data_IF_968503985998
#
_entry.id   IF_968503985998
#
_cell.length_a   1.000
_cell.length_b   1.000
_cell.length_c   1.000
_cell.angle_alpha   90.00
_cell.angle_beta   90.00
_cell.angle_gamma   90.00
#
_symmetry.space_group_name_H-M   'P 1'
#
loop_
_entity.id
_entity.type
_entity.pdbx_description
1 polymer ?
#
# COMPACT_ATOMS: atom_id res chain seq x y z
N UNK A 1 -9.84 21.15 12.80
CA UNK A 1 -9.08 21.19 14.06
C UNK A 1 -7.89 21.51 13.68
N UNK A 2 -6.68 22.26 14.24
CA UNK A 2 -5.05 22.02 14.09
C UNK A 2 -4.80 21.17 13.75
N UNK A 3 -3.66 20.13 13.19
CA UNK A 3 -2.86 19.44 13.40
C UNK A 3 -2.27 19.09 14.29
N UNK A 4 -2.71 18.26 15.07
CA UNK A 4 -1.89 17.94 16.30
C UNK A 4 -1.14 16.40 14.99
N UNK A 5 0.35 16.45 16.56
CA UNK A 5 1.36 15.12 16.17
C UNK A 5 0.61 14.01 16.34
N UNK A 6 0.66 13.18 15.54
CA UNK A 6 0.06 11.60 15.13
C UNK A 6 0.90 11.00 16.33
N UNK A 7 2.02 11.09 16.46
CA UNK A 7 2.84 10.45 18.10
C UNK A 7 2.10 10.42 19.08
N UNK A 8 2.77 12.04 19.25
CA UNK A 8 2.33 12.47 20.89
C UNK A 8 1.36 13.22 21.09
N UNK A 9 0.24 13.25 20.45
CA UNK A 9 -0.95 14.20 20.49
C UNK A 9 -0.53 15.64 20.84
N UNK A 10 0.69 16.25 20.83
CA UNK A 10 1.22 17.55 20.70
C UNK A 10 0.37 18.74 19.57
N UNK A 11 -0.69 19.58 20.26
CA UNK A 11 -0.49 20.51 19.29
C UNK A 11 0.53 21.83 19.17
N UNK A 12 1.95 21.34 19.56
CA UNK A 12 2.81 21.92 18.69
C UNK A 12 3.47 21.64 17.48
N UNK A 13 3.71 22.88 16.71
CA UNK A 13 3.72 23.35 15.31
C UNK A 13 4.79 22.00 14.76
N UNK A 14 4.23 21.56 13.69
CA UNK A 14 4.54 20.14 12.81
C UNK A 14 5.51 20.72 12.27
N UNK A 15 6.56 19.69 12.31
CA UNK A 15 7.64 19.68 11.13
C UNK A 15 7.20 18.86 9.88
N UNK A 16 8.42 18.50 9.14
CA UNK A 16 8.76 17.97 8.13
C UNK A 16 9.53 16.77 8.24
N UNK A 17 8.96 15.39 8.32
CA UNK A 17 9.55 14.19 8.51
C UNK A 17 9.63 13.30 7.40
N UNK A 18 11.02 12.41 7.02
CA UNK A 18 11.56 11.90 6.08
C UNK A 18 11.13 10.43 6.14
N UNK A 19 10.01 9.91 5.57
CA UNK A 19 9.80 8.48 5.43
C UNK A 19 10.80 7.81 5.57
N UNK A 20 11.97 7.64 5.22
CA UNK A 20 12.64 6.37 5.08
C UNK A 20 14.08 6.73 5.49
N UNK A 21 13.64 8.28 6.66
CA UNK A 21 14.68 8.88 6.81
C UNK A 21 15.67 9.83 6.13
N UNK A 22 16.59 10.85 6.63
CA UNK A 22 17.45 11.90 5.95
C UNK A 22 18.60 10.99 5.57
N UNK A 23 19.09 10.36 6.30
CA UNK A 23 20.18 9.49 5.85
C UNK A 23 20.11 8.30 4.63
N UNK A 24 19.05 7.68 4.35
CA UNK A 24 18.99 6.88 3.36
C UNK A 24 19.36 7.73 1.58
N UNK A 25 18.67 8.75 1.76
CA UNK A 25 19.77 9.28 0.37
C UNK A 25 20.81 10.06 0.50
N UNK A 26 21.66 9.62 0.96
CA UNK A 26 23.26 9.88 1.47
C UNK A 26 24.12 8.33 1.23
N UNK A 27 23.22 6.98 1.44
CA UNK A 27 23.81 5.78 1.26
C UNK A 27 24.60 5.58 0.03
N UNK A 28 24.82 6.00 -0.73
CA UNK A 28 25.17 5.99 -2.36
C UNK A 28 24.28 5.62 -3.40
N UNK A 29 23.12 5.00 -3.01
CA UNK A 29 21.79 4.69 -3.67
C UNK A 29 21.41 5.51 -5.23
N UNK A 30 21.43 5.13 -6.22
CA UNK A 30 20.66 5.85 -7.25
C UNK A 30 19.60 6.60 -6.81
N UNK A 31 19.85 8.24 -7.22
CA UNK A 31 19.09 9.61 -6.92
C UNK A 31 18.54 9.89 -7.80
N UNK A 32 18.40 9.46 -9.39
CA UNK A 32 17.86 9.27 -10.38
C UNK A 32 16.50 9.76 -10.51
N UNK A 33 16.07 11.21 -10.73
CA UNK A 33 14.42 11.70 -10.72
C UNK A 33 13.77 10.61 -11.29
N UNK A 34 12.75 10.04 -10.32
CA UNK A 34 11.34 8.75 -11.07
C UNK A 34 10.38 9.58 -10.54
N UNK A 35 9.25 8.92 -11.14
CA UNK A 35 7.68 8.91 -10.96
C UNK A 35 7.47 8.47 -9.55
N UNK A 36 7.16 9.50 -8.86
CA UNK A 36 5.98 8.47 -7.50
C UNK A 36 4.68 8.49 -7.77
N UNK A 37 4.64 7.88 -6.89
CA UNK A 37 3.30 7.25 -6.74
C UNK A 37 2.39 7.19 -5.27
N UNK A 38 1.45 7.80 -4.77
CA UNK A 38 1.03 7.30 -3.47
C UNK A 38 -0.11 7.13 -3.35
N UNK A 39 -0.80 6.07 -2.92
CA UNK A 39 -2.44 5.64 -2.77
C UNK A 39 -3.00 5.08 -1.88
N UNK A 40 -4.25 4.42 -1.99
CA UNK A 40 -5.02 3.22 -2.06
C UNK A 40 -4.81 1.96 -2.66
N UNK A 41 -4.20 0.71 -1.83
CA UNK A 41 -3.94 -0.87 -2.66
C UNK A 41 -5.55 -0.76 -3.73
N UNK A 42 -6.19 -0.40 -3.67
CA UNK A 42 -7.33 -0.74 -4.35
C UNK A 42 -7.66 0.67 -5.40
N UNK A 43 -7.03 1.78 -5.38
CA UNK A 43 -7.12 2.94 -6.86
C UNK A 43 -6.00 3.18 -7.25
N UNK A 44 -6.10 3.58 -8.40
CA UNK A 44 -4.74 4.35 -9.14
C UNK A 44 -4.30 5.24 -8.12
N UNK A 45 -3.21 5.27 -8.15
CA UNK A 45 -2.17 5.90 -7.09
C UNK A 45 -2.27 7.52 -7.80
N UNK A 46 -2.38 8.32 -6.56
CA UNK A 46 -1.51 9.66 -7.11
C UNK A 46 -0.35 9.90 -7.41
N UNK A 47 -0.19 10.60 -8.32
CA UNK A 47 0.81 10.87 -9.04
C UNK A 47 1.63 12.33 -7.73
N UNK A 48 2.46 11.90 -7.51
CA UNK A 48 3.23 12.92 -6.44
C UNK A 48 4.69 13.64 -7.07
N UNK A 49 4.82 13.48 -8.80
CA UNK A 49 5.88 13.85 -9.24
C UNK A 49 6.98 13.49 -9.27
N UNK A 50 7.60 13.71 -10.50
CA UNK A 50 9.15 13.50 -10.63
C UNK A 50 10.21 13.20 -9.69
N UNK A 51 10.46 13.34 -9.17
CA UNK A 51 11.92 13.89 -7.87
C UNK A 51 12.77 12.44 -7.47
N UNK A 52 14.00 13.11 -6.45
CA UNK A 52 14.66 11.97 -6.38
C UNK A 52 13.98 11.06 -5.19
N UNK A 53 14.31 9.68 -5.45
CA UNK A 53 13.90 9.10 -4.19
C UNK A 53 14.34 9.17 -3.16
N UNK A 54 13.53 8.76 -2.22
CA UNK A 54 13.61 8.77 -0.37
C UNK A 54 13.86 10.06 0.26
N UNK A 55 12.87 10.73 -0.84
CA UNK A 55 13.07 12.41 -0.07
C UNK A 55 11.63 12.47 -0.04
N UNK A 56 11.05 11.83 0.47
CA UNK A 56 9.39 11.88 0.54
C UNK A 56 9.46 12.52 2.38
N UNK A 57 8.67 13.46 2.37
CA UNK A 57 8.48 13.94 3.69
C UNK A 57 6.69 14.70 3.54
N UNK A 58 6.65 13.94 4.93
CA UNK A 58 4.86 14.32 5.79
C UNK A 58 5.04 15.49 6.99
N UNK A 59 4.00 16.22 7.00
CA UNK A 59 4.39 17.19 8.02
C UNK A 59 2.71 16.92 8.98
N UNK A 60 3.06 15.80 9.78
CA UNK A 60 2.16 15.48 10.78
C UNK A 60 2.58 15.12 11.89
N UNK A 61 4.16 15.79 11.92
CA UNK A 61 4.68 15.04 13.20
C UNK A 61 5.65 16.25 13.82
N UNK A 62 5.58 16.69 15.38
CA UNK A 62 5.99 17.90 15.96
C UNK A 62 7.71 17.47 16.28
N UNK A 63 8.32 18.35 16.45
CA UNK A 63 9.55 18.79 16.59
C UNK A 63 9.98 18.51 17.49
N UNK A 64 9.59 17.79 18.99
CA UNK A 64 9.90 16.77 20.05
C UNK A 64 9.95 15.37 19.31
N UNK A 65 9.04 14.79 18.68
CA UNK A 65 9.49 13.71 17.99
C UNK A 65 9.92 13.84 17.44
N UNK A 66 10.03 14.07 16.05
CA UNK A 66 10.55 14.30 14.80
C UNK A 66 12.85 14.27 15.28
N UNK A 67 13.13 15.34 16.11
CA UNK A 67 14.24 15.95 16.12
C UNK A 67 14.64 14.75 17.47
N UNK A 68 13.23 13.82 18.32
CA UNK A 68 13.14 13.31 19.70
C UNK A 68 14.12 11.77 19.31
N UNK A 69 12.69 10.88 19.83
CA UNK A 69 12.70 9.43 19.50
C UNK A 69 13.61 8.96 18.15
N UNK A 70 12.13 9.79 17.20
CA UNK A 70 12.63 9.19 15.90
C UNK A 70 13.65 9.44 15.37
N UNK A 71 14.67 9.97 15.36
CA UNK A 71 16.16 10.92 15.13
C UNK A 71 17.30 9.38 15.72
N UNK A 72 17.01 9.48 16.90
CA UNK A 72 17.47 8.40 17.66
C UNK A 72 17.01 7.42 17.14
N UNK A 73 16.13 6.85 17.04
CA UNK A 73 15.37 5.54 15.85
C UNK A 73 16.72 5.33 14.63
N UNK A 74 16.83 6.51 14.20
CA UNK A 74 17.37 6.36 12.89
C UNK A 74 18.50 6.25 13.08
N UNK A 75 19.17 7.24 14.00
CA UNK A 75 20.98 7.20 13.96
C UNK A 75 21.60 5.56 14.59
N UNK A 76 20.68 5.03 15.30
CA UNK A 76 20.60 3.92 15.59
C UNK A 76 20.96 2.75 14.77
N UNK A 77 19.85 2.97 13.63
CA UNK A 77 19.36 1.99 12.65
C UNK A 77 20.72 2.23 11.31
N UNK A 78 20.83 3.06 11.08
CA UNK A 78 21.54 3.79 10.07
C UNK A 78 22.63 2.80 9.85
N UNK A 79 23.43 2.26 10.80
CA UNK A 79 24.87 1.73 10.57
C UNK A 79 24.77 0.37 10.60
N UNK A 80 23.38 -0.35 10.86
CA UNK A 80 22.91 -1.56 10.09
C UNK A 80 22.22 -2.11 9.12
N UNK A 81 21.42 -1.08 8.70
CA UNK A 81 21.05 -0.90 7.48
C UNK A 81 21.48 -0.61 5.95
N UNK A 82 22.54 0.26 6.32
CA UNK A 82 23.58 0.93 5.01
C UNK A 82 23.90 -0.57 4.39
N UNK A 83 24.52 -1.22 5.34
CA UNK A 83 25.17 -2.10 4.22
C UNK A 83 24.43 -3.44 3.61
N UNK A 84 23.22 -3.38 4.18
CA UNK A 84 21.98 -4.44 4.14
C UNK A 84 21.66 -3.72 2.49
N UNK A 85 20.86 -2.74 2.98
CA UNK A 85 20.78 -1.70 1.58
C UNK A 85 21.31 -1.80 0.46
N UNK A 86 22.93 -1.81 0.40
CA UNK A 86 23.62 -1.81 -0.37
C UNK A 86 24.05 -2.83 -0.85
N UNK A 87 23.64 -4.05 -0.74
CA UNK A 87 23.31 -5.81 -1.22
C UNK A 87 24.87 -6.28 -0.15
N UNK A 88 25.64 -5.59 0.59
CA UNK A 88 26.59 -6.09 1.47
C UNK A 88 26.14 -7.84 1.96
N UNK A 89 27.01 -8.78 2.47
CA UNK A 89 26.88 -9.16 3.27
C UNK A 89 26.93 -9.20 4.38
N UNK A 90 26.28 -9.65 5.49
CA UNK A 90 26.45 -9.23 6.94
C UNK A 90 25.76 -9.93 7.86
N UNK A 91 25.98 -9.40 9.13
CA UNK A 91 24.53 -9.95 9.82
C UNK A 91 24.24 -9.01 10.69
N UNK A 92 22.86 -9.14 11.28
CA UNK A 92 22.36 -8.02 11.99
C UNK A 92 22.18 -8.96 13.65
N UNK A 93 22.90 -8.18 14.62
CA UNK A 93 23.30 -8.57 16.14
C UNK A 93 21.85 -8.77 16.40
N UNK A 94 21.84 -9.90 18.19
CA UNK A 94 20.65 -10.07 18.49
C UNK A 94 19.76 -8.60 19.06
N UNK A 95 20.96 -7.61 19.62
CA UNK A 95 21.07 -6.37 20.01
C UNK A 95 19.93 -5.31 19.30
N UNK A 96 20.34 -5.53 17.76
CA UNK A 96 19.55 -4.64 16.98
C UNK A 96 18.55 -4.73 16.73
N UNK A 97 17.77 -6.24 16.23
CA UNK A 97 16.86 -6.68 15.57
C UNK A 97 15.80 -6.06 16.14
N UNK A 98 15.25 -5.72 17.58
CA UNK A 98 14.20 -4.91 18.21
C UNK A 98 14.21 -3.21 17.47
N UNK A 99 15.20 -2.69 17.38
CA UNK A 99 15.71 -1.41 16.73
C UNK A 99 15.02 -1.20 15.43
N UNK A 100 15.94 -2.30 14.68
CA UNK A 100 15.56 -2.52 13.47
C UNK A 100 13.78 -3.11 13.53
N UNK A 101 13.49 -4.09 13.79
CA UNK A 101 11.83 -3.97 13.24
C UNK A 101 11.06 -2.89 13.65
N UNK A 102 10.94 -2.67 15.02
CA UNK A 102 11.00 -0.31 14.90
C UNK A 102 10.84 0.68 14.20
N UNK A 103 12.13 0.43 13.40
CA UNK A 103 12.58 1.23 12.58
C UNK A 103 11.57 0.78 11.25
N UNK A 104 11.40 -0.49 10.65
CA UNK A 104 10.04 -0.84 9.84
C UNK A 104 8.93 -0.50 10.00
N UNK A 105 8.44 -0.32 11.29
CA UNK A 105 7.14 -0.30 11.83
C UNK A 105 6.80 1.21 11.67
N UNK A 106 7.65 2.16 12.01
CA UNK A 106 7.89 3.75 11.73
C UNK A 106 8.07 4.11 10.67
N UNK A 107 8.83 3.56 10.05
CA UNK A 107 8.70 4.20 8.56
C UNK A 107 7.29 3.67 7.33
N UNK A 108 6.43 2.43 8.02
CA UNK A 108 5.56 2.08 7.05
C UNK A 108 4.27 3.00 7.98
N UNK A 109 4.41 3.35 9.36
CA UNK A 109 3.60 4.20 9.90
C UNK A 109 2.97 5.66 9.42
N UNK A 110 4.63 6.07 8.99
CA UNK A 110 4.96 7.58 8.97
C UNK A 110 4.91 7.65 6.80
N UNK A 111 4.70 6.42 5.72
CA UNK A 111 4.16 6.40 4.74
C UNK A 111 3.08 6.72 4.33
N UNK A 112 1.82 6.18 5.04
CA UNK A 112 0.65 6.17 5.17
C UNK A 112 -0.10 7.69 5.45
N UNK A 113 1.25 8.54 5.99
CA UNK A 113 0.67 9.93 5.87
C UNK A 113 0.67 10.78 4.86
N UNK A 114 1.53 9.61 3.83
CA UNK A 114 1.97 10.60 2.50
C UNK A 114 0.35 10.87 1.61
N UNK A 115 -0.81 9.93 2.03
CA UNK A 115 -2.27 10.07 1.64
C UNK A 115 -2.81 11.41 2.68
N UNK A 116 -3.70 12.02 1.74
CA UNK A 116 -4.36 13.48 2.73
C UNK A 116 -5.50 12.97 4.12
N UNK A 117 -5.28 13.35 5.04
CA UNK A 117 -6.03 13.40 6.02
C UNK A 117 -7.66 12.74 5.60
N UNK A 118 -7.99 13.05 4.49
CA UNK A 118 -9.67 12.70 4.18
C UNK A 118 -9.60 11.60 4.30
N UNK A 119 -8.59 10.87 2.84
CA UNK A 119 -8.31 9.88 2.15
C UNK A 119 -7.79 8.54 3.38
N UNK A 120 -7.06 9.28 4.99
CA UNK A 120 -7.15 8.21 5.84
C UNK A 120 -8.27 8.19 6.51
N UNK A 121 -8.94 9.17 6.77
CA UNK A 121 -10.64 9.24 7.69
C UNK A 121 -11.47 8.47 7.20
N UNK A 122 -11.49 8.37 5.63
CA UNK A 122 -12.23 7.68 5.12
C UNK A 122 -11.72 5.48 4.53
N UNK A 123 -10.60 5.74 5.13
CA UNK A 123 -10.20 4.43 5.51
C UNK A 123 -9.18 3.89 5.25
N UNK A 124 -8.60 4.30 4.22
CA UNK A 124 -6.70 4.14 4.15
C UNK A 124 -5.96 4.45 5.02
N UNK A 125 -6.22 5.11 6.46
CA UNK A 125 -5.43 5.37 7.39
C UNK A 125 -5.39 3.87 8.18
N UNK A 126 -4.07 4.26 9.06
CA UNK A 126 -4.07 3.08 10.01
C UNK A 126 -4.82 3.87 11.76
N UNK A 127 -5.23 3.05 12.57
CA UNK A 127 -5.66 3.71 13.57
C UNK A 127 -4.93 4.87 14.35
N UNK A 128 -4.94 5.44 14.72
CA UNK A 128 -4.72 6.67 15.61
C UNK A 128 -4.10 6.17 16.56
N UNK A 129 -4.43 4.53 17.42
CA UNK A 129 -3.76 4.31 18.54
C UNK A 129 -2.30 3.93 18.20
N UNK A 130 -2.33 3.19 16.80
CA UNK A 130 -0.81 2.44 16.22
C UNK A 130 0.23 3.35 16.45
N UNK A 131 0.21 4.72 16.22
CA UNK A 131 0.62 5.63 16.09
C UNK A 131 1.13 6.28 17.86
N UNK A 132 0.16 6.29 18.38
CA UNK A 132 0.07 6.28 19.57
C UNK A 132 0.84 5.54 20.68
N UNK A 133 0.80 4.03 20.30
CA UNK A 133 0.87 2.78 20.82
C UNK A 133 2.90 2.98 20.62
N UNK A 134 2.99 3.14 19.30
CA UNK A 134 4.65 3.48 19.03
C UNK A 134 5.15 4.31 19.75
N UNK A 135 4.95 5.32 19.67
CA UNK A 135 5.42 6.67 20.55
C UNK A 135 5.69 6.02 22.49
N UNK A 136 4.86 5.14 22.68
CA UNK A 136 4.92 5.02 24.03
C UNK A 136 5.83 3.46 23.79
N UNK A 137 5.90 3.13 23.24
CA UNK A 137 7.10 1.78 23.23
C UNK A 137 8.69 2.52 22.77
N UNK A 138 8.89 3.88 22.36
CA UNK A 138 9.91 5.03 21.91
C UNK A 138 11.54 4.33 22.99
N UNK A 139 11.20 4.35 24.19
CA UNK A 139 12.17 4.24 25.60
C UNK A 139 12.45 2.98 25.15
N UNK A 140 11.97 1.99 24.87
CA UNK A 140 12.35 0.26 24.60
C UNK A 140 13.15 0.52 23.34
N UNK A 141 12.81 1.14 22.16
CA UNK A 141 13.39 0.95 21.06
C UNK A 141 12.77 -0.70 20.21
N UNK A 142 11.67 -1.16 20.46
CA UNK A 142 11.16 -2.73 20.08
C UNK A 142 9.44 -1.47 19.07
N UNK A 143 8.97 -2.89 18.68
CA UNK A 143 8.21 -2.87 17.72
C UNK A 143 7.06 -2.88 18.50
N UNK A 144 5.49 -2.64 18.21
CA UNK A 144 4.39 -2.90 18.65
C UNK A 144 4.36 -4.50 19.12
N UNK A 145 3.44 -5.14 20.58
CA UNK A 145 2.80 -6.55 20.58
C UNK A 145 2.69 -6.74 19.31
N UNK A 146 2.98 -8.34 19.42
CA UNK A 146 2.08 -8.99 18.09
C UNK A 146 2.48 -8.34 16.80
N UNK A 147 3.39 -7.71 16.41
CA UNK A 147 4.43 -7.42 15.39
C UNK A 147 5.16 -8.87 15.07
N UNK A 148 5.33 -9.16 13.54
CA UNK A 148 6.52 -9.71 13.74
C UNK A 148 6.93 -9.41 12.28
N UNK A 149 8.54 -9.43 12.01
CA UNK A 149 9.53 -8.95 10.93
C UNK A 149 10.10 -10.00 10.40
N UNK A 150 10.70 -10.26 9.11
CA UNK A 150 11.63 -10.70 8.30
C UNK A 150 12.37 -10.38 7.36
N UNK A 151 13.44 -10.36 7.03
CA UNK A 151 14.51 -9.67 6.27
C UNK A 151 15.15 -10.59 4.95
N UNK A 152 14.63 -10.43 4.02
CA UNK A 152 15.37 -10.82 2.94
C UNK A 152 15.88 -9.92 1.63
N UNK A 153 16.09 -10.55 0.76
CA UNK A 153 17.29 -9.09 -0.29
C UNK A 153 15.55 -9.60 -1.85
N UNK A 154 16.07 -8.02 -2.05
CA UNK A 154 15.25 -8.18 -2.98
C UNK A 154 16.24 -7.51 -4.58
N UNK A 155 15.94 -8.19 -5.47
CA UNK A 155 16.54 -7.72 -7.11
C UNK A 155 15.39 -7.52 -8.13
N UNK A 156 15.98 -6.05 -8.39
CA UNK A 156 14.76 -5.31 -9.35
C UNK A 156 15.52 -4.11 -9.72
N UNK A 157 14.98 -3.21 -10.62
CA UNK A 157 15.89 -1.94 -11.05
C UNK A 157 16.16 -1.47 -9.59
N UNK A 158 17.54 -0.51 -9.84
CA UNK A 158 18.19 0.24 -9.08
C UNK A 158 17.24 1.25 -8.36
N UNK A 159 16.27 1.84 -8.37
CA UNK A 159 15.70 2.92 -8.17
C UNK A 159 13.91 2.62 -7.56
N UNK A 160 14.03 1.22 -7.78
CA UNK A 160 12.65 0.47 -7.17
C UNK A 160 12.68 0.53 -5.35
N UNK A 161 12.04 1.36 -4.63
CA UNK A 161 12.01 1.48 -3.80
C UNK A 161 9.84 1.45 -3.36
N UNK A 162 9.93 1.02 -2.20
CA UNK A 162 8.32 0.87 -2.02
C UNK A 162 8.16 0.69 -0.77
N UNK A 163 7.06 1.31 0.25
CA UNK A 163 6.56 1.18 1.21
C UNK A 163 4.89 0.75 0.32
N UNK A 164 5.00 -0.37 1.34
CA UNK A 164 3.35 -1.22 1.31
C UNK A 164 3.21 -1.53 2.45
N UNK A 165 1.67 -1.36 2.53
CA UNK A 165 0.83 -1.52 3.98
C UNK A 165 -0.36 -2.41 3.45
N UNK A 166 -0.47 -3.57 3.84
CA UNK A 166 -1.98 -4.46 3.31
C UNK A 166 -2.96 -4.82 4.34
N UNK A 167 -3.65 -4.38 4.29
CA UNK A 167 -5.24 -4.74 5.34
C UNK A 167 -5.27 -6.20 5.16
N UNK A 168 -4.72 -7.27 6.37
CA UNK A 168 -4.75 -8.59 6.66
C UNK A 168 -6.45 -9.43 7.04
N UNK A 169 -7.08 -9.96 6.69
CA UNK A 169 -8.22 -10.54 6.96
C UNK A 169 -7.10 -12.32 7.63
N UNK A 170 -7.78 -12.81 8.83
CA UNK A 170 -7.85 -14.31 9.04
C UNK A 170 -8.55 -15.00 8.70
N UNK A 171 -8.41 -16.15 7.68
CA UNK A 171 -9.39 -16.76 6.45
C UNK A 171 -9.47 -18.62 7.46
N UNK A 172 -10.34 -18.83 8.52
CA UNK A 172 -10.82 -19.86 8.76
C UNK A 172 -11.42 -20.68 7.99
N UNK A 173 -11.50 -21.82 6.94
CA UNK A 173 -12.31 -22.41 6.54
C UNK A 173 -13.63 -22.73 7.40
N UNK A 174 -14.51 -22.25 6.05
CA UNK A 174 -16.51 -22.40 6.15
C UNK A 174 -16.86 -21.36 7.05
N UNK A 175 -16.05 -20.07 7.47
CA UNK A 175 -16.27 -18.63 8.12
C UNK A 175 -16.55 -17.53 7.06
N UNK A 176 -17.32 -16.83 7.22
CA UNK A 176 -17.17 -15.26 6.51
C UNK A 176 -15.98 -14.87 6.64
N UNK A 177 -15.71 -13.97 5.72
CA UNK A 177 -14.60 -12.99 5.40
C UNK A 177 -14.74 -12.12 6.79
N UNK A 178 -14.46 -11.60 7.88
CA UNK A 178 -14.33 -10.38 8.65
C UNK A 178 -14.71 -9.41 7.83
N UNK A 179 -15.49 -8.28 8.52
CA UNK A 179 -16.12 -7.21 8.31
C UNK A 179 -14.84 -5.59 8.64
N UNK A 180 -13.76 -6.55 9.66
CA UNK A 180 -12.55 -5.18 9.57
C UNK A 180 -11.37 -6.13 9.62
N UNK A 181 -11.05 -5.82 8.62
CA UNK A 181 -8.96 -6.40 8.82
C UNK A 181 -8.72 -6.12 10.34
N UNK A 182 -8.05 -7.77 10.45
CA UNK A 182 -7.56 -8.24 11.78
C UNK A 182 -6.10 -8.23 12.12
N UNK A 183 -5.64 -8.06 10.86
CA UNK A 183 -3.97 -7.97 10.67
C UNK A 183 -3.71 -6.36 9.43
N UNK A 184 -2.18 -5.80 9.94
CA UNK A 184 -2.23 -5.75 8.17
C UNK A 184 -0.28 -6.04 8.11
N UNK A 185 0.07 -6.31 7.12
CA UNK A 185 1.11 -6.29 6.48
C UNK A 185 1.94 -5.30 6.15
N UNK A 186 3.84 -4.88 6.61
CA UNK A 186 4.12 -3.69 6.09
C UNK A 186 5.19 -4.46 4.87
N UNK A 187 5.53 -3.97 4.20
CA UNK A 187 6.61 -4.18 3.35
C UNK A 187 7.35 -3.00 3.06
N UNK A 188 8.87 -2.85 3.01
CA UNK A 188 10.02 -2.05 2.80
C UNK A 188 10.50 -2.64 1.73
N UNK A 189 10.83 -2.09 1.06
CA UNK A 189 12.04 -1.94 -0.36
C UNK A 189 12.85 -0.81 0.10
N UNK A 190 14.29 -0.88 -0.07
CA UNK A 190 15.34 -0.42 -0.47
C UNK A 190 16.97 -0.98 -0.83
N UNK A 191 17.41 -1.12 -1.89
CA UNK A 191 18.27 -1.04 -2.73
C UNK A 191 17.82 -2.90 -2.43
N UNK A 192 19.02 -3.62 -2.15
CA UNK A 192 19.03 -4.89 -2.23
C UNK A 192 18.23 -5.19 -0.69
N UNK A 193 17.69 -4.13 -0.18
CA UNK A 193 16.73 -4.89 1.09
C UNK A 193 15.37 -4.84 1.20
N UNK A 194 14.88 -6.15 1.34
CA UNK A 194 13.29 -6.38 2.00
C UNK A 194 13.08 -6.27 3.32
N UNK A 195 12.49 -5.67 3.73
CA UNK A 195 11.81 -5.84 5.25
C UNK A 195 9.80 -6.14 5.17
N UNK A 196 9.79 -6.86 5.55
CA UNK A 196 8.08 -7.70 5.69
C UNK A 196 8.12 -8.00 7.13
N UNK A 197 7.30 -7.56 7.19
CA UNK A 197 6.38 -7.42 8.65
C UNK A 197 4.81 -7.70 8.84
N UNK A 198 4.48 -8.43 10.00
CA UNK A 198 2.96 -8.67 9.95
C UNK A 198 2.62 -8.31 11.43
N UNK A 199 1.48 -6.96 11.52
CA UNK A 199 1.10 -6.66 13.06
C UNK A 199 -0.32 -7.22 12.97
N UNK A 200 -0.81 -7.75 14.45
CA UNK A 200 -2.03 -8.20 14.81
C UNK A 200 -2.59 -7.23 15.78
N UNK A 201 -3.63 -6.09 15.77
CA UNK A 201 -3.75 -5.20 16.95
C UNK A 201 -4.61 -5.84 17.47
N UNK A 202 -4.98 -4.96 18.69
CA UNK A 202 -5.49 -5.61 19.91
C UNK A 202 -7.06 -5.60 19.66
N UNK A 203 -7.71 -6.07 19.87
CA UNK A 203 -7.90 -7.15 20.37
C UNK A 203 -7.15 -8.63 19.94
N UNK A 204 -7.03 -9.13 18.37
CA UNK A 204 -6.34 -9.98 17.74
C UNK A 204 -5.54 -10.18 18.34
N UNK A 205 -5.66 -11.83 19.03
CA UNK A 205 -4.25 -12.65 18.96
C UNK A 205 -3.34 -12.64 18.17
N UNK A 206 -2.23 -12.23 18.12
CA UNK A 206 -0.79 -12.69 17.47
C UNK A 206 -1.04 -14.06 16.85
N UNK A 207 -0.81 -14.04 15.87
CA UNK A 207 -0.55 -16.02 15.31
C UNK A 207 0.93 -15.71 14.64
N UNK A 208 1.60 -16.77 15.05
CA UNK A 208 2.92 -16.71 14.51
C UNK A 208 2.44 -17.56 13.10
N UNK A 209 3.78 -16.69 12.63
CA UNK A 209 3.41 -17.10 11.15
C UNK A 209 4.95 -17.30 10.59
N UNK A 210 4.96 -18.23 9.50
CA UNK A 210 6.06 -18.80 8.78
C UNK A 210 6.32 -18.25 7.66
N UNK A 211 7.54 -17.55 7.32
CA UNK A 211 7.60 -17.18 6.08
C UNK A 211 8.78 -18.12 4.98
N UNK A 212 7.98 -18.06 3.88
CA UNK A 212 7.90 -19.94 3.09
C UNK A 212 9.47 -19.21 2.02
N UNK A 213 9.72 -18.45 2.05
CA UNK A 213 10.78 -17.53 1.52
C UNK A 213 12.06 -17.69 1.97
N UNK A 214 12.11 -18.35 3.25
CA UNK A 214 13.03 -18.62 3.81
C UNK A 214 13.93 -17.38 4.46
N UNK A 215 13.24 -16.14 4.08
CA UNK A 215 13.50 -14.82 5.07
C UNK A 215 14.30 -15.02 6.42
N UNK A 216 15.18 -14.82 6.88
CA UNK A 216 15.25 -14.59 8.26
C UNK A 216 14.63 -14.28 9.05
N UNK A 217 14.01 -14.37 10.07
CA UNK A 217 12.90 -14.31 10.84
C UNK A 217 13.79 -12.81 11.88
N UNK A 218 13.62 -11.26 11.82
CA UNK A 218 13.81 -10.83 12.81
C UNK A 218 13.80 -10.07 14.32
N UNK A 219 12.08 -10.36 13.95
CA UNK A 219 11.36 -10.29 15.12
C UNK A 219 10.36 -11.45 15.69
N UNK A 220 10.09 -11.78 16.36
CA UNK A 220 10.72 -11.88 17.70
C UNK A 220 12.23 -12.01 17.69
N UNK A 221 13.15 -11.48 18.12
CA UNK A 221 14.47 -12.05 18.16
C UNK A 221 14.75 -13.66 18.87
N UNK A 222 15.53 -13.95 18.34
CA UNK A 222 15.94 -15.68 18.65
C UNK A 222 17.77 -15.67 18.43
N UNK A 223 17.78 -15.70 17.29
CA UNK A 223 19.64 -15.74 17.07
C UNK A 223 19.90 -14.77 16.15
N UNK A 224 21.52 -14.34 16.45
CA UNK A 224 21.61 -13.87 15.31
C UNK A 224 21.10 -13.88 13.64
N UNK A 225 21.20 -13.02 12.74
CA UNK A 225 20.48 -12.96 11.52
C UNK A 225 21.43 -12.86 10.53
N UNK A 226 21.96 -13.69 9.78
CA UNK A 226 22.81 -13.86 8.70
C UNK A 226 22.18 -13.28 7.31
N UNK A 227 22.90 -12.17 6.67
CA UNK A 227 22.03 -11.82 5.77
C UNK A 227 23.57 -11.86 4.23
N UNK A 228 22.82 -12.23 3.17
CA UNK A 228 21.24 -12.88 2.95
C UNK A 228 21.05 -13.82 3.10
N UNK A 229 19.44 -14.07 3.45
CA UNK A 229 19.14 -15.42 3.42
C UNK A 229 17.95 -15.82 3.03
N UNK A 230 17.48 -16.67 2.52
CA UNK A 230 16.64 -17.25 1.72
C UNK A 230 16.40 -16.85 0.50
N UNK A 231 15.20 -17.35 -0.53
CA UNK A 231 15.17 -16.70 -1.56
C UNK A 231 15.43 -15.29 -2.41
N UNK A 232 15.40 -14.89 -3.03
CA UNK A 232 15.45 -13.45 -4.02
C UNK A 232 14.07 -13.07 -3.86
N UNK A 233 13.59 -11.99 -3.55
CA UNK A 233 12.30 -11.39 -4.13
C UNK A 233 12.54 -10.11 -5.23
N UNK A 234 12.00 -10.48 -5.92
CA UNK A 234 11.96 -9.56 -7.28
C UNK A 234 10.81 -8.48 -7.23
N UNK A 235 10.54 -7.95 -8.71
CA UNK A 235 9.05 -6.32 -9.05
C UNK A 235 7.82 -7.90 -8.97
N UNK A 236 8.68 -8.51 -9.69
CA UNK A 236 7.70 -10.18 -9.98
C UNK A 236 6.44 -10.63 -8.51
N UNK A 237 7.59 -10.75 -8.04
CA UNK A 237 7.09 -11.56 -6.44
C UNK A 237 7.01 -11.09 -5.67
N UNK A 238 7.23 -9.82 -5.53
CA UNK A 238 7.09 -8.56 -4.70
C UNK A 238 5.40 -7.85 -4.10
N UNK A 239 4.78 -7.94 -5.32
CA UNK A 239 2.89 -7.97 -4.66
C UNK A 239 2.31 -9.43 -3.70
N UNK A 240 2.96 -10.09 -4.36
CA UNK A 240 2.27 -12.01 -3.88
C UNK A 240 3.11 -11.91 -2.51
N UNK A 241 4.30 -11.34 -1.96
CA UNK A 241 5.22 -10.90 -0.50
C UNK A 241 4.24 -10.31 -0.49
N UNK A 242 4.10 -9.30 -0.45
CA UNK A 242 3.02 -7.82 0.30
C UNK A 242 1.68 -8.33 0.64
N UNK A 243 1.58 -8.71 -0.39
CA UNK A 243 -0.13 -9.40 -0.20
C UNK A 243 0.04 -10.55 1.12
N UNK A 244 0.83 -10.73 1.69
CA UNK A 244 1.11 -12.06 2.68
C UNK A 244 1.02 -13.33 1.60
N UNK A 245 1.26 -13.40 0.46
CA UNK A 245 1.15 -15.02 0.28
C UNK A 245 2.27 -16.09 0.39
N UNK A 246 3.45 -15.28 0.48
CA UNK A 246 4.47 -16.04 1.28
C UNK A 246 4.46 -16.04 3.24
N UNK A 247 3.28 -15.98 3.71
CA UNK A 247 3.17 -16.37 4.72
C UNK A 247 2.42 -17.42 5.37
N UNK A 248 2.50 -18.02 5.95
CA UNK A 248 2.02 -19.48 6.44
C UNK A 248 0.99 -19.58 8.24
N UNK A 249 0.05 -19.59 8.18
CA UNK A 249 0.33 -20.02 9.52
C UNK A 249 -0.99 -20.99 10.40
N UNK A 250 -0.08 -21.67 11.26
CA UNK A 250 -0.93 -22.33 12.05
C UNK A 250 -0.71 -23.94 11.21
N UNK A 251 -1.67 -24.50 10.86
CA UNK A 251 -0.85 -26.31 10.30
C UNK A 251 -1.09 -26.01 8.56
N UNK A 252 -1.75 -24.94 8.08
CA UNK A 252 -1.72 -24.33 7.01
C UNK A 252 -3.43 -24.22 6.75
N UNK A 253 -4.34 -24.97 7.65
CA UNK A 253 -5.76 -24.49 7.09
C UNK A 253 -6.50 -22.93 7.49
N UNK A 254 -5.28 -22.59 8.22
CA UNK A 254 -5.17 -20.47 8.44
C UNK A 254 -4.53 -19.74 7.58
N UNK A 255 -5.42 -19.19 6.93
CA UNK A 255 -4.58 -18.10 5.58
C UNK A 255 -4.71 -17.06 6.56
N UNK A 256 -3.64 -16.09 5.62
CA UNK A 256 -3.31 -14.34 5.88
C UNK A 256 -4.14 -14.19 4.71
N UNK A 257 -4.92 -13.50 4.41
CA UNK A 257 -4.84 -12.89 2.97
C UNK A 257 -5.62 -11.54 2.84
N UNK A 258 -5.21 -10.35 2.08
CA UNK A 258 -5.74 -9.32 1.60
C UNK A 258 -6.84 -9.26 2.05
N UNK A 259 -7.47 -8.00 2.98
CA UNK A 259 -8.85 -7.68 3.08
C UNK A 259 -9.43 -7.04 1.80
N UNK A 260 -10.26 -7.68 1.41
CA UNK A 260 -11.23 -7.86 0.01
C UNK A 260 -11.34 -6.66 -0.02
N UNK A 261 -12.47 -5.74 1.06
CA UNK A 261 -13.21 -4.77 0.48
C UNK A 261 -11.74 -4.01 0.63
N UNK A 262 -10.49 -3.44 1.11
CA UNK A 262 -10.01 -2.82 0.82
C UNK A 262 -8.46 -2.74 -0.36
N UNK A 263 -7.97 -4.49 -0.50
CA UNK A 263 -7.29 -4.95 -1.24
C UNK A 263 -8.13 -5.27 -2.72
N UNK A 264 -9.38 -5.78 -2.92
CA UNK A 264 -9.75 -5.83 -4.16
C UNK A 264 -10.72 -4.52 -4.25
N UNK A 265 -10.35 -4.15 -5.44
CA UNK A 265 -11.66 -3.14 -6.12
C UNK A 265 -12.80 -4.26 -5.88
N UNK A 266 -13.83 -3.99 -6.69
CA UNK A 266 -14.65 -4.79 -7.43
C UNK A 266 -13.67 -5.29 -8.35
N UNK A 267 -12.91 -6.42 -8.53
CA UNK A 267 -11.69 -6.71 -9.49
C UNK A 267 -12.19 -6.12 -10.58
N UNK A 268 -11.23 -5.22 -11.17
CA UNK A 268 -11.20 -5.08 -12.85
C UNK A 268 -10.58 -6.84 -12.98
N UNK A 269 -11.09 -7.68 -12.85
CA UNK A 269 -11.24 -9.08 -13.37
C UNK A 269 -10.44 -8.55 -14.40
N UNK A 270 -9.83 -9.02 -15.08
CA UNK A 270 -9.35 -8.48 -17.11
C UNK A 270 -9.93 -9.94 -17.40
N UNK A 271 -11.07 -9.59 -18.10
CA UNK A 271 -11.69 -10.95 -18.45
C UNK A 271 -12.06 -11.01 -20.29
N UNK A 272 -11.04 -11.78 -20.40
CA UNK A 272 -11.01 -11.96 -22.04
C UNK A 272 -10.27 -10.38 -22.41
N UNK A 273 -10.01 -9.65 -21.66
CA UNK A 273 -8.79 -8.53 -22.04
C UNK A 273 -9.65 -7.49 -22.06
N UNK A 274 -10.83 -7.57 -21.24
CA UNK A 274 -11.58 -6.08 -21.04
C UNK A 274 -11.93 -6.17 -19.41
N UNK A 275 -11.84 -4.58 -18.72
CA UNK A 275 -12.15 -4.64 -17.23
C UNK A 275 -13.32 -5.28 -16.48
N UNK A 276 -13.97 -6.36 -15.92
CA UNK A 276 -14.96 -6.71 -15.39
C UNK A 276 -14.96 -5.99 -13.97
N UNK A 277 -16.63 -5.35 -14.28
CA UNK A 277 -17.16 -4.26 -12.86
C UNK A 277 -18.59 -4.92 -12.74
N UNK A 278 -18.93 -5.31 -11.59
CA UNK A 278 -20.12 -5.80 -10.99
C UNK A 278 -20.98 -4.72 -10.90
N UNK A 279 -21.89 -4.79 -11.79
CA UNK A 279 -23.52 -3.99 -12.08
C UNK A 279 -23.98 -3.86 -10.39
N UNK A 280 -24.51 -2.39 -11.05
CA UNK A 280 -25.29 -2.25 -9.61
C UNK A 280 -26.72 -3.05 -9.51
N UNK A 281 -27.11 -3.76 -10.47
CA UNK A 281 -28.24 -5.09 -10.13
C UNK A 281 -27.71 -5.90 -9.37
N UNK A 282 -26.31 -6.10 -9.30
CA UNK A 282 -25.59 -7.40 -8.31
C UNK A 282 -25.58 -8.32 -8.84
N UNK A 283 -26.19 -8.41 -9.84
CA UNK A 283 -26.28 -10.00 -10.27
C UNK A 283 -25.12 -10.28 -11.49
N UNK A 284 -25.28 -9.44 -12.34
CA UNK A 284 -24.29 -9.63 -13.56
C UNK A 284 -23.32 -8.34 -13.40
N UNK A 285 -22.35 -8.68 -14.86
CA UNK A 285 -21.07 -7.79 -14.50
C UNK A 285 -21.31 -7.36 -15.96
N UNK A 286 -20.70 -5.94 -16.25
CA UNK A 286 -20.53 -5.13 -17.55
C UNK A 286 -18.72 -4.66 -17.78
N UNK A 287 -18.51 -4.48 -18.61
CA UNK A 287 -17.03 -4.46 -19.54
C UNK A 287 -17.06 -3.41 -19.97
N UNK A 288 -15.66 -2.96 -19.57
CA UNK A 288 -15.10 -1.54 -20.61
C UNK A 288 -13.64 -1.89 -20.78
N UNK A 289 -13.16 -1.02 -21.93
CA UNK A 289 -11.23 -1.00 -22.22
C UNK A 289 -10.23 -1.15 -21.49
N UNK A 290 -9.58 -1.97 -21.06
CA UNK A 290 -8.39 -1.50 -20.06
C UNK A 290 -7.90 0.41 -20.34
N UNK A 291 -7.90 0.74 -21.31
CA UNK A 291 -7.36 1.81 -22.09
C UNK A 291 -7.75 3.03 -21.22
N UNK A 292 -9.22 3.01 -20.96
CA UNK A 292 -9.50 4.29 -20.68
C UNK A 292 -9.31 4.70 -18.53
N UNK A 293 -9.03 3.37 -18.39
CA UNK A 293 -8.08 3.90 -17.03
C UNK A 293 -6.91 3.81 -17.36
N UNK A 294 -6.16 3.45 -18.29
CA UNK A 294 -4.76 4.19 -18.57
C UNK A 294 -4.71 5.60 -18.94
N UNK A 295 -6.31 5.98 -19.34
CA UNK A 295 -6.34 7.42 -19.57
C UNK A 295 -6.34 8.32 -18.21
N UNK A 296 -7.51 7.86 -17.57
CA UNK A 296 -7.14 8.50 -16.19
C UNK A 296 -5.96 8.12 -15.07
N UNK A 297 -5.69 7.61 -15.57
CA UNK A 297 -3.78 7.61 -14.71
C UNK A 297 -3.62 8.83 -15.28
N UNK A 298 -3.42 9.24 -16.37
CA UNK A 298 -2.65 10.37 -17.00
C UNK A 298 -3.58 11.87 -17.02
N UNK A 299 -5.05 11.56 -15.77
CA UNK A 299 -5.28 12.71 -15.70
C UNK A 299 -6.51 13.01 -16.76
N UNK A 300 -7.01 12.37 -17.30
CA UNK A 300 -8.09 12.17 -18.76
C UNK A 300 -9.21 11.21 -18.50
N UNK A 301 -10.24 12.25 -18.11
CA UNK A 301 -11.39 11.62 -17.52
C UNK A 301 -12.87 11.31 -19.06
N UNK A 302 -13.09 10.00 -18.62
CA UNK A 302 -14.09 10.06 -19.96
C UNK A 302 -15.44 9.24 -18.77
N UNK A 303 -16.62 9.25 -19.68
CA UNK A 303 -18.05 8.49 -19.51
C UNK A 303 -18.36 8.04 -20.48
N UNK A 304 -19.00 7.02 -20.55
CA UNK A 304 -19.42 5.67 -21.62
C UNK A 304 -20.74 5.10 -20.82
N UNK A 305 -21.23 4.21 -22.06
CA UNK A 305 -22.15 3.56 -21.46
C UNK A 305 -21.90 2.07 -21.65
N UNK A 306 -22.54 1.38 -20.62
CA UNK A 306 -22.68 0.00 -20.17
C UNK A 306 -23.84 -0.16 -20.32
N UNK A 307 -24.00 -1.88 -20.62
CA UNK A 307 -25.54 -2.14 -19.69
C UNK A 307 -25.29 -3.90 -19.95
N UNK A 308 -26.53 -4.67 -18.62
CA UNK A 308 -26.51 -5.42 -18.42
C UNK A 308 -27.78 -6.06 -18.95
N UNK A 309 -28.58 -7.19 -18.23
CA UNK A 309 -29.35 -7.79 -19.08
C UNK A 309 -30.49 -7.03 -18.10
N UNK A 310 -30.29 -6.22 -16.86
CA UNK A 310 -31.46 -5.53 -15.97
C UNK A 310 -31.14 -4.15 -16.63
N UNK A 311 -29.93 -3.14 -16.65
CA UNK A 311 -30.16 -2.01 -16.95
C UNK A 311 -29.11 -1.46 -18.04
N UNK A 312 -28.89 -0.02 -18.57
CA UNK A 312 -28.25 0.12 -19.06
C UNK A 312 -27.55 1.40 -17.88
N UNK A 313 -26.59 1.63 -17.94
CA UNK A 313 -25.94 2.60 -17.32
C UNK A 313 -24.98 3.69 -18.03
N UNK A 314 -24.90 4.45 -17.15
CA UNK A 314 -23.94 6.02 -17.46
C UNK A 314 -22.75 5.46 -16.63
N UNK A 315 -21.28 5.39 -16.85
CA UNK A 315 -20.21 4.84 -16.51
C UNK A 315 -19.06 6.39 -16.71
N UNK A 316 -18.68 7.19 -15.33
CA UNK A 316 -17.66 7.60 -15.23
C UNK A 316 -16.49 7.17 -15.41
N UNK A 317 -14.99 7.10 -15.50
CA UNK A 317 -14.12 7.06 -15.24
C UNK A 317 -13.32 8.64 -13.75
N UNK A 318 -12.60 8.03 -13.21
CA UNK A 318 -12.40 8.70 -12.43
C UNK A 318 -10.89 8.84 -11.94
N UNK A 319 -10.07 9.68 -11.13
CA UNK A 319 -8.60 9.14 -10.77
C UNK A 319 -8.66 8.09 -9.65
N UNK A 320 -9.37 7.69 -9.35
CA UNK A 320 -9.22 6.13 -8.23
C UNK A 320 -10.05 5.27 -8.76
N UNK A 321 -11.06 5.34 -9.17
CA UNK A 321 -12.46 4.57 -9.68
C UNK A 321 -13.09 4.75 -10.94
N UNK A 322 -13.81 3.77 -11.21
CA UNK A 322 -15.44 4.36 -11.98
C UNK A 322 -16.85 4.37 -10.69
N UNK A 323 -17.29 5.10 -11.72
CA UNK A 323 -18.92 5.60 -10.94
C UNK A 323 -19.86 5.50 -11.91
N UNK A 324 -20.77 4.75 -11.55
CA UNK A 324 -22.25 4.85 -12.03
C UNK A 324 -22.70 6.17 -11.92
N UNK A 325 -23.32 6.79 -12.73
CA UNK A 325 -23.81 8.21 -12.69
C UNK A 325 -25.56 8.13 -12.90
N UNK A 326 -25.60 7.33 -13.67
CA UNK A 326 -27.37 6.96 -14.07
C UNK A 326 -27.50 5.49 -13.96
N UNK A 327 -28.51 4.75 -13.85
CA UNK A 327 -28.95 3.04 -14.35
C UNK A 327 -30.72 3.23 -14.93
N UNK A 328 -31.03 3.03 -15.64
CA UNK A 328 -32.27 2.76 -16.22
C UNK A 328 -32.62 2.31 -17.53
N UNK A 329 -33.79 1.92 -18.27
CA UNK A 329 -34.04 1.90 -19.57
C UNK A 329 -33.01 1.84 -20.20
N UNK A 330 -32.70 1.14 -21.43
CA UNK A 330 -31.58 1.85 -22.41
C UNK A 330 -31.86 2.78 -23.16
N UNK A 331 -32.89 3.12 -23.62
CA UNK A 331 -34.01 4.35 -24.30
C UNK A 331 -33.33 5.62 -23.35
N UNK A 332 -33.90 5.43 -21.92
CA UNK A 332 -33.44 6.71 -21.48
C UNK A 332 -32.22 6.94 -21.39
N UNK A 333 -31.26 6.15 -21.03
CA UNK A 333 -29.53 5.80 -20.57
C UNK A 333 -29.07 6.77 -21.69
N UNK A 334 -29.54 6.50 -22.85
CA UNK A 334 -29.12 6.76 -24.60
C UNK A 334 -28.96 7.96 -24.56
N UNK A 335 -30.35 8.60 -24.93
CA UNK A 335 -30.84 10.09 -24.64
C UNK A 335 -29.80 11.36 -23.60
N UNK A 336 -29.68 10.04 -22.28
CA UNK A 336 -28.93 11.11 -21.18
C UNK A 336 -27.31 11.35 -21.68
N UNK A 337 -27.05 9.85 -22.27
CA UNK A 337 -25.65 10.06 -22.91
C UNK A 337 -25.55 11.49 -24.07
N UNK A 338 -26.68 11.12 -24.91
CA UNK A 338 -26.55 12.26 -26.25
C UNK A 338 -26.47 13.78 -25.47
N UNK A 339 -27.32 13.64 -24.80
CA UNK A 339 -27.08 15.18 -23.97
C UNK A 339 -26.04 16.24 -23.33
N UNK A 340 -25.16 14.48 -22.99
CA UNK A 340 -24.18 14.74 -22.31
C UNK A 340 -22.61 15.57 -22.95
N UNK A 341 -22.24 16.82 -22.33
CA UNK A 341 -20.94 17.76 -23.40
C UNK A 341 -19.85 16.75 -23.55
N UNK A 342 -19.14 17.27 -24.18
CA UNK A 342 -18.04 16.43 -24.56
C UNK A 342 -17.75 15.83 -25.96
N UNK A 343 -16.86 15.44 -26.59
CA UNK A 343 -16.70 14.92 -28.17
C UNK A 343 -15.89 13.76 -27.77
N UNK A 344 -16.71 12.75 -28.41
CA UNK A 344 -16.94 11.54 -28.69
C UNK A 344 -15.36 11.00 -29.45
N UNK A 345 -14.79 10.13 -28.57
CA UNK A 345 -13.79 9.32 -28.76
C UNK A 345 -14.00 7.82 -28.94
N UNK A 346 -13.55 7.06 -30.00
CA UNK A 346 -13.66 5.98 -30.63
C UNK A 346 -12.46 4.97 -29.79
N UNK A 347 -12.08 4.28 -29.26
CA UNK A 347 -10.77 3.22 -28.76
C UNK A 347 -11.24 2.17 -29.48
N UNK A 348 -10.08 1.84 -30.13
CA UNK A 348 -10.32 0.24 -30.88
C UNK A 348 -9.28 -0.53 -30.51
N UNK A 349 -9.74 -1.66 -29.99
CA UNK A 349 -8.79 -3.15 -29.50
C UNK A 349 -9.62 -3.93 -30.20
N UNK A 350 -8.33 -5.29 -29.90
CA UNK A 350 -8.90 -6.70 -30.30
C UNK A 350 -10.27 -7.25 -30.00
N UNK A 351 -11.28 -6.38 -29.16
CA UNK A 351 -12.37 -6.76 -28.54
C UNK A 351 -13.46 -6.04 -29.33
N UNK A 352 -12.99 -4.68 -30.33
CA UNK A 352 -14.08 -3.84 -30.92
C UNK A 352 -13.70 -2.64 -30.81
N UNK A 353 -14.96 -1.96 -31.14
CA UNK A 353 -14.90 -0.43 -31.56
C UNK A 353 -15.97 0.33 -29.83
N UNK A 354 -15.11 1.00 -28.90
CA UNK A 354 -16.15 1.48 -27.65
C UNK A 354 -15.84 2.78 -27.70
N UNK A 355 -17.00 3.76 -27.61
CA UNK A 355 -17.51 5.14 -27.64
C UNK A 355 -17.62 5.60 -26.32
N UNK A 356 -16.85 6.61 -26.36
CA UNK A 356 -16.82 7.23 -24.68
C UNK A 356 -16.66 9.10 -25.43
N UNK A 357 -17.02 9.77 -24.10
CA UNK A 357 -16.94 11.10 -24.23
C UNK A 357 -15.94 11.54 -23.49
N UNK A 358 -14.87 12.85 -23.77
CA UNK A 358 -14.23 12.87 -22.88
C UNK A 358 -14.77 14.23 -21.95
N UNK A 359 -14.69 13.89 -20.63
CA UNK A 359 -15.65 14.21 -19.56
C UNK A 359 -14.29 16.25 -19.61
N UNK A 360 -14.60 17.36 -19.23
CA UNK A 360 -13.91 18.22 -19.40
C UNK A 360 -13.47 18.29 -17.59
N UNK A 361 -12.03 18.73 -17.71
CA UNK A 361 -11.17 18.64 -16.63
C UNK A 361 -12.09 19.41 -15.23
#
# INVERSE_FOLDING_TARGET
>A
MPNTCVFCGSDAPLTREHVFGKWVAKTGLDLSPLEHHAGPLNALPRHLGNQPPYRQEVRDVCGACNNGWMSRLESAAQPVLTPLILGDSGAIAVGDQPMIAMWAQKTALTAMLLSSKEQRDNGYGLAPSEYRALYDNRESMTPLSGSQFWVGRFEGDGAFAAVRVTPLTVRIPGLPEPHIPQAYAMTIVLGALILHGVRFPPPARSIDAVMTYGFSRLWPTSSRVDWPAGQVCTEETFVSLADAGMLRVGNGEIQLQPWRHAAHLPQSAIENGMVKVRALCHRHDVYYPPALLQEALNGTFYAFMVACECSAYIVHTDADRIRFRAAGPPEGISQMYEDMSGDEYIFRDRNGEFICKQLPD
#
